data_IF_451710438303
#
_entry.id   IF_451710438303
#
_cell.length_a   1.000
_cell.length_b   1.000
_cell.length_c   1.000
_cell.angle_alpha   90.00
_cell.angle_beta   90.00
_cell.angle_gamma   90.00
#
_symmetry.space_group_name_H-M   'P 1'
#
loop_
_entity.id
_entity.type
_entity.pdbx_description
1 polymer ?
#
# COMPACT_ATOMS: atom_id res chain seq x y z
N UNK A 1 -17.86 2.71 5.28
CA UNK A 1 -16.42 1.95 5.31
C UNK A 1 -15.47 2.03 5.76
N UNK A 2 -15.22 1.28 6.93
CA UNK A 2 -13.71 1.98 8.02
C UNK A 2 -12.88 0.75 7.68
N UNK A 3 -11.54 1.75 6.94
CA UNK A 3 -10.64 0.94 6.71
C UNK A 3 -9.27 1.27 7.75
N UNK A 4 -8.20 0.26 7.98
CA UNK A 4 -7.73 0.38 8.95
C UNK A 4 -6.35 0.19 8.51
N UNK A 5 -5.79 0.49 8.82
CA UNK A 5 -3.97 1.55 8.26
C UNK A 5 -3.07 0.85 9.70
N UNK A 6 -2.02 0.35 9.42
CA UNK A 6 -1.14 0.27 10.68
C UNK A 6 0.41 0.50 9.40
N UNK A 7 1.16 1.74 10.44
CA UNK A 7 2.01 2.37 9.90
C UNK A 7 3.10 2.18 10.71
N UNK A 8 4.14 1.44 9.99
CA UNK A 8 5.67 0.80 10.86
C UNK A 8 6.45 2.25 10.82
N UNK A 9 6.10 3.47 11.09
CA UNK A 9 7.06 4.71 11.47
C UNK A 9 8.07 3.87 12.01
N UNK A 10 9.16 3.97 10.99
CA UNK A 10 10.82 4.34 11.17
C UNK A 10 11.15 5.60 11.44
N UNK A 11 11.31 6.37 12.68
CA UNK A 11 11.72 7.47 12.72
C UNK A 11 13.49 7.55 13.04
N UNK A 12 13.72 8.25 11.44
CA UNK A 12 14.71 8.42 11.41
C UNK A 12 15.25 9.63 12.34
N UNK A 13 15.26 9.41 13.31
CA UNK A 13 16.29 10.28 14.30
C UNK A 13 17.24 10.81 13.61
N UNK A 14 17.42 12.16 12.43
CA UNK A 14 18.70 12.43 12.64
C UNK A 14 19.43 13.38 13.58
N UNK A 15 20.58 12.33 13.91
CA UNK A 15 21.20 11.92 15.28
C UNK A 15 22.49 12.61 14.72
N UNK A 16 22.07 14.11 14.19
CA UNK A 16 23.74 14.87 14.47
C UNK A 16 23.44 15.49 15.22
N UNK A 17 25.26 15.46 16.23
CA UNK A 17 24.86 16.58 17.43
C UNK A 17 25.15 18.05 17.34
N UNK A 18 24.94 18.35 17.97
CA UNK A 18 25.79 19.94 17.34
C UNK A 18 26.89 20.73 17.18
N UNK A 19 27.25 19.70 16.70
CA UNK A 19 29.15 19.57 16.21
C UNK A 19 29.22 18.72 15.37
N UNK A 20 28.28 18.47 14.29
CA UNK A 20 27.98 17.54 12.61
C UNK A 20 28.87 16.09 13.10
N UNK A 21 28.94 15.98 14.17
CA UNK A 21 29.74 13.84 14.47
C UNK A 21 28.72 13.05 14.20
N UNK A 22 29.17 12.41 12.88
CA UNK A 22 28.02 11.25 13.34
C UNK A 22 28.50 10.05 14.37
N UNK A 23 27.52 9.57 14.90
CA UNK A 23 27.87 8.59 16.01
C UNK A 23 27.52 7.26 15.48
N UNK A 24 27.95 6.29 16.11
CA UNK A 24 28.30 5.18 16.02
C UNK A 24 27.23 4.40 16.07
N UNK A 25 26.57 3.48 14.94
CA UNK A 25 25.05 2.85 15.13
C UNK A 25 25.48 1.76 15.98
N UNK A 26 24.89 2.00 17.29
CA UNK A 26 24.52 0.79 18.09
C UNK A 26 22.84 0.22 17.27
N UNK A 27 22.63 -0.59 16.51
CA UNK A 27 21.63 -1.56 15.95
C UNK A 27 21.11 -2.03 16.69
N UNK A 28 20.42 -1.50 18.27
CA UNK A 28 19.30 -1.87 18.67
C UNK A 28 17.98 -1.91 17.81
N UNK A 29 17.24 -3.30 17.58
CA UNK A 29 15.93 -3.30 16.57
C UNK A 29 14.79 -2.22 17.68
N UNK A 30 14.78 -1.19 17.75
CA UNK A 30 13.85 -0.64 18.94
C UNK A 30 12.24 -1.10 17.63
N UNK A 31 11.82 -2.12 18.17
CA UNK A 31 10.50 -2.09 18.04
C UNK A 31 9.75 -1.38 17.49
N UNK A 32 9.57 -1.19 16.08
CA UNK A 32 8.76 -0.39 15.42
C UNK A 32 7.58 -0.23 16.10
N UNK A 33 6.80 0.76 17.29
CA UNK A 33 5.53 0.41 17.42
C UNK A 33 4.57 0.82 16.38
N UNK A 34 3.97 -0.06 15.44
CA UNK A 34 3.07 -0.38 14.71
C UNK A 34 1.70 0.14 15.51
N UNK A 35 1.51 1.90 15.00
CA UNK A 35 -0.09 2.37 15.44
C UNK A 35 -0.85 2.41 14.44
N UNK A 36 -2.23 1.31 15.16
CA UNK A 36 -2.94 1.27 14.05
C UNK A 36 -3.95 2.65 13.91
N UNK A 37 -3.92 3.15 12.83
CA UNK A 37 -4.79 4.35 12.36
C UNK A 37 -5.89 4.23 11.35
N UNK A 38 -7.28 4.43 11.75
CA UNK A 38 -8.51 4.54 11.06
C UNK A 38 -8.60 5.51 10.03
N UNK A 39 -8.76 5.39 9.21
CA UNK A 39 -8.88 6.17 8.14
C UNK A 39 -10.43 6.76 7.66
N UNK A 40 -10.55 7.53 7.73
CA UNK A 40 -12.16 8.15 7.58
C UNK A 40 -12.56 8.42 6.60
N UNK A 41 -13.58 8.72 5.83
CA UNK A 41 -14.07 9.26 4.71
C UNK A 41 -13.42 9.15 3.36
N UNK A 42 -12.62 8.53 3.42
CA UNK A 42 -11.26 8.64 1.87
C UNK A 42 -11.73 8.01 0.69
N UNK A 43 -13.61 8.12 0.46
CA UNK A 43 -13.86 7.96 -0.73
C UNK A 43 -14.55 9.24 -1.05
N UNK A 44 -14.65 9.12 -2.56
CA UNK A 44 -15.58 9.98 -3.37
C UNK A 44 -16.61 9.56 -3.97
N UNK A 45 -17.61 8.94 -3.53
CA UNK A 45 -18.66 8.03 -4.52
C UNK A 45 -17.96 6.68 -4.00
N UNK A 46 -17.88 6.16 -5.33
CA UNK A 46 -17.26 4.44 -5.52
C UNK A 46 -15.81 4.18 -5.75
N UNK A 47 -14.90 5.38 -5.40
CA UNK A 47 -13.49 6.14 -5.93
C UNK A 47 -12.84 6.15 -4.69
N UNK A 48 -11.48 5.69 -4.66
CA UNK A 48 -10.76 6.27 -3.42
C UNK A 48 -10.09 7.71 -3.36
N UNK A 49 -10.07 8.51 -2.47
CA UNK A 49 -9.74 10.09 -3.03
C UNK A 49 -8.59 10.21 -2.25
N UNK A 50 -7.37 10.41 -2.80
CA UNK A 50 -6.07 10.63 -2.95
C UNK A 50 -6.02 11.84 -1.97
N UNK A 51 -6.23 12.88 -2.34
CA UNK A 51 -6.52 14.19 -1.65
C UNK A 51 -6.73 14.29 -0.03
N UNK A 52 -7.60 13.81 0.30
CA UNK A 52 -8.54 12.97 1.63
C UNK A 52 -7.64 11.73 2.10
N UNK A 53 -7.13 10.96 1.26
CA UNK A 53 -6.17 9.89 2.28
C UNK A 53 -4.65 10.57 2.18
N UNK A 54 -4.08 12.04 1.93
CA UNK A 54 -2.75 12.39 2.24
C UNK A 54 -3.01 13.05 3.27
N UNK A 55 -4.63 13.74 4.09
CA UNK A 55 -4.90 14.33 5.41
C UNK A 55 -4.72 13.56 6.11
N UNK A 56 -4.38 12.35 6.19
CA UNK A 56 -5.20 11.63 7.68
C UNK A 56 -3.31 10.66 7.21
N UNK A 57 -3.08 10.49 6.13
CA UNK A 57 -1.70 9.00 5.88
C UNK A 57 -0.30 10.08 5.71
N UNK A 58 0.55 9.74 6.40
CA UNK A 58 2.19 10.36 6.74
C UNK A 58 2.71 10.37 4.80
N UNK A 59 3.39 11.01 4.78
CA UNK A 59 3.86 11.60 3.33
C UNK A 59 5.08 9.93 3.07
N UNK A 60 6.02 9.58 4.45
CA UNK A 60 6.34 8.89 4.09
C UNK A 60 6.47 8.17 5.20
N UNK A 61 7.20 6.68 5.01
CA UNK A 61 6.93 5.35 5.81
C UNK A 61 6.42 4.33 5.59
N UNK A 62 7.28 3.05 6.10
CA UNK A 62 6.33 1.59 5.67
C UNK A 62 4.80 1.33 6.40
N UNK A 63 4.50 0.35 5.67
CA UNK A 63 3.18 0.35 6.33
C UNK A 63 2.20 -0.88 5.71
N UNK A 64 1.04 -1.06 6.24
CA UNK A 64 0.49 -2.35 5.97
C UNK A 64 -1.19 -2.14 5.99
N UNK A 65 -1.70 -1.75 4.73
CA UNK A 65 -3.74 -1.46 4.91
C UNK A 65 -4.46 -2.63 4.80
N UNK A 66 -5.38 -2.54 5.49
CA UNK A 66 -6.35 -3.33 5.77
C UNK A 66 -7.66 -2.71 5.04
N UNK A 67 -8.06 -3.38 3.58
CA UNK A 67 -8.91 -2.65 2.83
C UNK A 67 -10.25 -3.66 2.51
N UNK A 68 -11.48 -3.19 2.99
CA UNK A 68 -12.37 -4.31 2.08
C UNK A 68 -12.83 -3.30 1.02
N UNK A 69 -13.35 -4.21 0.10
CA UNK A 69 -13.62 -3.68 -1.30
C UNK A 69 -15.27 -2.69 -0.93
N UNK A 70 -15.96 -1.96 -1.87
CA UNK A 70 -17.17 -1.66 -1.76
C UNK A 70 -18.31 -3.17 -1.90
N UNK A 71 -18.12 -4.00 -2.39
CA UNK A 71 -18.35 -5.30 -2.96
C UNK A 71 -17.91 -6.63 -1.88
N UNK A 72 -17.54 -5.99 -0.55
CA UNK A 72 -17.23 -6.73 0.32
C UNK A 72 -16.21 -7.16 0.18
N UNK A 73 -14.99 -7.73 -0.53
CA UNK A 73 -13.58 -8.37 -0.73
C UNK A 73 -12.92 -7.69 0.27
N UNK A 74 -12.50 -8.45 1.00
CA UNK A 74 -11.10 -8.21 1.94
C UNK A 74 -9.83 -8.36 1.30
N UNK A 75 -9.06 -7.41 0.91
CA UNK A 75 -7.83 -7.05 0.33
C UNK A 75 -6.41 -6.22 1.47
N UNK A 76 -4.95 -7.23 1.62
CA UNK A 76 -4.07 -6.59 2.71
C UNK A 76 -2.90 -6.44 2.03
N UNK A 77 -2.54 -5.15 2.10
CA UNK A 77 -1.29 -4.28 1.33
C UNK A 77 -0.25 -4.13 2.30
N UNK A 78 0.88 -4.67 1.82
CA UNK A 78 2.10 -4.01 2.86
C UNK A 78 2.89 -3.21 1.91
N UNK A 79 3.25 -1.93 2.21
CA UNK A 79 4.18 -0.66 1.32
C UNK A 79 5.60 -0.82 2.04
N UNK A 80 6.66 -0.79 0.89
CA UNK A 80 7.74 -0.77 1.38
C UNK A 80 8.08 0.38 0.65
N UNK A 81 9.01 1.08 1.35
CA UNK A 81 9.72 2.13 0.68
C UNK A 81 11.11 1.79 0.09
N UNK A 82 11.20 1.93 -1.54
CA UNK A 82 12.73 2.07 -1.78
C UNK A 82 13.04 3.53 -2.08
N UNK A 83 14.89 3.59 -2.36
CA UNK A 83 15.37 4.42 -2.60
C UNK A 83 14.56 5.65 -3.25
N UNK A 84 13.67 5.99 -4.42
CA UNK A 84 13.10 6.77 -4.74
C UNK A 84 11.47 6.40 -5.14
N UNK A 85 10.94 4.97 -4.36
CA UNK A 85 9.17 5.08 -4.75
C UNK A 85 9.07 4.14 -3.99
N UNK A 86 7.71 3.40 -3.66
CA UNK A 86 7.19 2.79 -3.05
C UNK A 86 6.87 1.46 -3.64
N UNK A 87 6.97 -0.12 -3.20
CA UNK A 87 6.35 -1.68 -3.85
C UNK A 87 5.18 -1.63 -2.84
N UNK A 88 4.46 -1.88 -3.61
CA UNK A 88 2.93 -2.17 -2.61
C UNK A 88 2.86 -4.05 -3.36
N UNK A 89 3.04 -4.70 -1.89
CA UNK A 89 3.21 -6.26 -2.09
C UNK A 89 1.37 -6.79 -1.58
N UNK A 90 0.93 -7.72 -2.33
CA UNK A 90 0.06 -8.14 -1.61
C UNK A 90 -0.16 -9.18 -1.21
N UNK A 91 -0.36 -9.18 0.55
CA UNK A 91 -0.25 -10.17 1.14
C UNK A 91 -1.58 -10.99 1.10
N UNK A 92 -2.62 -10.43 0.90
CA UNK A 92 -3.80 -11.02 0.78
C UNK A 92 -5.03 -10.26 0.17
N UNK A 93 -5.95 -11.23 -0.91
CA UNK A 93 -6.64 -10.87 -1.96
C UNK A 93 -7.95 -12.53 -1.70
N UNK A 94 -9.15 -12.12 -2.20
CA UNK A 94 -9.68 -13.12 -2.88
C UNK A 94 -8.97 -13.83 -4.18
N UNK A 95 -9.22 -15.23 -4.44
CA UNK A 95 -8.96 -16.04 -5.43
C UNK A 95 -9.94 -15.29 -6.68
N UNK A 96 -9.22 -15.62 -7.98
CA UNK A 96 -9.89 -15.14 -8.84
C UNK A 96 -10.91 -16.12 -9.56
N UNK A 97 -11.98 -16.98 -8.81
CA UNK A 97 -12.63 -17.84 -9.15
C UNK A 97 -13.06 -18.68 -10.50
N UNK A 98 -11.63 -19.32 -11.31
CA UNK A 98 -11.81 -19.19 -12.41
C UNK A 98 -11.57 -18.23 -13.19
N UNK A 99 -11.06 -17.01 -13.40
CA UNK A 99 -10.68 -16.07 -14.31
C UNK A 99 -9.43 -15.97 -14.41
N UNK A 100 -8.96 -15.29 -15.74
CA UNK A 100 -7.65 -15.13 -16.02
C UNK A 100 -6.58 -14.26 -14.62
N UNK A 101 -5.85 -14.70 -14.65
CA UNK A 101 -5.32 -14.71 -13.25
C UNK A 101 -3.98 -14.58 -13.27
N UNK A 102 -3.56 -14.16 -14.75
CA UNK A 102 -2.07 -13.89 -15.19
C UNK A 102 -1.50 -12.32 -15.06
N UNK A 103 -0.50 -12.18 -14.83
CA UNK A 103 0.49 -10.80 -14.43
C UNK A 103 -0.59 -9.63 -15.39
N UNK A 104 -1.11 -10.05 -16.58
CA UNK A 104 -1.42 -8.79 -18.10
C UNK A 104 -2.21 -8.27 -17.23
N UNK A 105 -3.89 -9.90 -17.31
CA UNK A 105 -5.24 -9.49 -16.94
C UNK A 105 -5.23 -9.00 -15.53
N UNK A 106 -4.45 -8.94 -14.47
CA UNK A 106 -4.52 -8.52 -13.10
C UNK A 106 -3.80 -7.15 -12.72
N UNK A 107 -2.96 -7.23 -13.62
CA UNK A 107 -1.39 -5.57 -13.45
C UNK A 107 -1.39 -6.08 -11.93
N UNK A 108 -0.58 -7.51 -11.87
CA UNK A 108 0.75 -8.37 -10.76
C UNK A 108 1.81 -8.90 -11.12
N UNK A 109 2.70 -8.35 -10.70
CA UNK A 109 4.04 -8.87 -11.09
C UNK A 109 4.40 -9.82 -9.56
N UNK A 110 5.66 -10.69 -9.81
CA UNK A 110 6.53 -11.95 -8.77
C UNK A 110 5.50 -12.63 -8.56
N UNK A 111 4.25 -13.17 -9.91
CA UNK A 111 3.56 -14.19 -9.39
C UNK A 111 3.87 -15.65 -9.19
N UNK A 112 5.14 -15.92 -9.82
CA UNK A 112 6.04 -16.59 -9.69
C UNK A 112 6.80 -16.88 -8.11
N UNK A 113 6.94 -15.60 -7.68
CA UNK A 113 7.39 -15.50 -6.51
C UNK A 113 6.40 -15.48 -5.37
N UNK A 114 6.82 -15.64 -3.71
CA UNK A 114 6.25 -15.90 -2.39
C UNK A 114 5.65 -14.33 -2.55
N UNK A 115 5.99 -13.40 -2.92
CA UNK A 115 5.91 -11.82 -2.85
C UNK A 115 5.11 -10.64 -4.17
N UNK A 116 3.66 -11.49 -4.28
CA UNK A 116 3.13 -10.93 -5.62
C UNK A 116 3.28 -9.54 -5.02
N UNK A 117 3.12 -8.41 -6.07
CA UNK A 117 2.89 -6.84 -6.07
C UNK A 117 1.71 -6.51 -7.20
N UNK A 118 2.09 -5.25 -6.66
CA UNK A 118 1.03 -4.85 -8.11
C UNK A 118 2.24 -3.90 -8.94
N UNK A 119 1.67 -4.11 -10.38
CA UNK A 119 2.25 -3.86 -11.67
C UNK A 119 1.92 -2.64 -11.02
N UNK A 120 2.60 -1.42 -11.69
CA UNK A 120 2.79 0.14 -11.89
C UNK A 120 3.76 0.28 -13.28
N UNK A 121 3.35 1.03 -13.89
CA UNK A 121 3.85 1.42 -15.32
C UNK A 121 5.69 2.05 -14.33
N UNK A 122 6.61 2.04 -15.34
CA UNK A 122 7.93 2.81 -15.41
C UNK A 122 7.22 3.88 -15.41
N UNK A 123 8.27 4.89 -14.40
CA UNK A 123 8.22 6.40 -14.01
C UNK A 123 6.75 6.34 -13.50
N UNK A 124 6.19 5.85 -13.33
CA UNK A 124 4.36 6.05 -12.77
C UNK A 124 4.52 5.04 -11.08
N UNK A 125 5.48 4.83 -10.67
CA UNK A 125 5.46 4.41 -9.28
C UNK A 125 5.33 5.82 -8.45
N UNK A 126 4.76 5.53 -7.31
CA UNK A 126 3.99 6.17 -5.78
C UNK A 126 5.38 6.48 -5.16
N UNK A 127 6.05 7.73 -5.06
CA UNK A 127 7.02 8.68 -4.35
C UNK A 127 6.49 8.70 -2.77
N UNK A 128 5.15 8.79 -2.72
CA UNK A 128 4.72 8.96 -1.39
C UNK A 128 3.96 8.13 -0.61
N UNK A 129 3.75 7.59 0.44
CA UNK A 129 2.96 6.33 1.09
C UNK A 129 1.21 7.02 0.57
N UNK A 130 0.95 8.07 0.94
CA UNK A 130 -0.75 8.25 0.53
C UNK A 130 -1.16 7.83 -1.26
N UNK A 131 -0.02 8.01 -2.06
CA UNK A 131 0.00 7.77 -3.06
C UNK A 131 -0.23 6.05 -3.88
N UNK A 132 0.43 5.56 -2.43
CA UNK A 132 0.81 3.90 -3.05
C UNK A 132 -0.64 3.40 -2.41
N UNK A 133 -0.87 3.75 -1.36
CA UNK A 133 -2.29 3.40 -0.42
C UNK A 133 -3.47 3.87 -1.79
N UNK A 134 -3.26 4.99 -2.36
CA UNK A 134 -4.62 5.42 -3.07
C UNK A 134 -4.45 4.13 -4.66
N UNK A 135 -3.29 3.99 -5.05
CA UNK A 135 -3.42 2.77 -5.61
C UNK A 135 -3.37 1.23 -5.77
N UNK A 136 -2.84 1.22 -4.40
CA UNK A 136 -3.54 0.01 -3.70
C UNK A 136 -4.69 -0.65 -3.53
N UNK A 137 -6.16 0.81 -2.95
CA UNK A 137 -7.38 0.59 -2.86
C UNK A 137 -8.24 0.71 -4.06
N UNK A 138 -7.38 1.27 -5.07
CA UNK A 138 -8.17 1.30 -6.43
C UNK A 138 -7.96 0.35 -7.33
N UNK A 139 -6.67 -0.96 -7.14
CA UNK A 139 -6.47 -1.72 -7.68
C UNK A 139 -7.61 -2.55 -6.87
N UNK A 140 -7.48 -3.00 -5.51
CA UNK A 140 -8.69 -3.72 -5.16
C UNK A 140 -9.77 -3.36 -5.27
N UNK A 141 -10.46 -1.87 -5.66
CA UNK A 141 -11.90 -1.57 -5.77
C UNK A 141 -11.99 -2.64 -7.83
N UNK A 142 -10.52 -2.56 -8.39
CA UNK A 142 -10.87 -3.02 -9.60
C UNK A 142 -10.96 -4.40 -9.87
N UNK A 143 -9.92 -4.52 -9.11
CA UNK A 143 -10.07 -6.68 -8.94
C UNK A 143 -11.38 -7.03 -8.29
N UNK A 144 -11.77 -6.56 -6.87
CA UNK A 144 -12.85 -7.03 -6.24
C UNK A 144 -14.54 -6.96 -8.01
N UNK A 145 -14.30 -5.79 -8.27
CA UNK A 145 -15.51 -5.63 -9.65
C UNK A 145 -14.99 -6.67 -10.67
N UNK A 146 -13.87 -7.19 -10.67
CA UNK A 146 -13.07 -8.22 -12.21
C UNK A 146 -13.61 -9.41 -11.45
N UNK A 147 -13.26 -9.69 -10.14
CA UNK A 147 -13.74 -11.35 -9.92
C UNK A 147 -15.10 -11.24 -9.97
N UNK A 148 -15.60 -10.51 -9.45
CA UNK A 148 -17.36 -10.56 -9.54
C UNK A 148 -17.88 -10.56 -10.97
N UNK A 149 -18.00 -9.77 -11.60
CA UNK A 149 -18.47 -9.23 -12.37
C UNK A 149 -17.75 -10.17 -14.43
N UNK A 150 -16.03 -10.03 -14.42
CA UNK A 150 -15.17 -10.17 -15.55
C UNK A 150 -15.29 -9.07 -16.00
N UNK A 151 -15.61 -8.03 -15.48
CA UNK A 151 -15.06 -6.52 -16.55
C UNK A 151 -13.74 -6.06 -16.10
N UNK A 152 -13.16 -6.14 -17.59
CA UNK A 152 -11.82 -5.54 -17.91
C UNK A 152 -11.58 -4.54 -16.99
N UNK A 153 -10.24 -3.97 -16.87
CA UNK A 153 -9.85 -2.62 -16.04
C UNK A 153 -9.72 -1.75 -17.34
N UNK A 154 -11.09 -1.22 -17.52
CA UNK A 154 -11.33 0.05 -18.39
C UNK A 154 -11.44 1.38 -17.08
#
# INVERSE_FOLDING_TARGET
MVLTLSIDCVIDLDQSDAMGRQLPVASTPERAVSTPVELKNVYSGNNPNLALIRQQVPEHGNGRLSHQSVSGDLFVFRFERTTESYEIFIEQQRGYGGRACDAQATHRLGLSSDRPRICIGPGKEPRDLPTAMFLAMLWAERTSRYIRDGKPWS
#
